data_IF_427114435469
#
_entry.id   IF_427114435469
#
_cell.length_a   1.000
_cell.length_b   1.000
_cell.length_c   1.000
_cell.angle_alpha   90.00
_cell.angle_beta   90.00
_cell.angle_gamma   90.00
#
_symmetry.space_group_name_H-M   'P 1'
#
loop_
_entity.id
_entity.type
_entity.pdbx_description
1 polymer ?
#
# COMPACT_ATOMS: atom_id res chain seq x y z
N UNK A 1 -12.74 -28.69 -29.92
CA UNK A 1 -13.51 -28.16 -28.48
C UNK A 1 -13.25 -28.72 -27.31
N UNK A 2 -12.42 -29.71 -27.41
CA UNK A 2 -12.54 -30.60 -26.37
C UNK A 2 -12.11 -30.83 -24.77
N UNK A 3 -10.71 -30.04 -24.95
CA UNK A 3 -9.25 -29.75 -23.80
C UNK A 3 -9.42 -28.93 -23.29
N UNK A 4 -10.57 -27.57 -23.25
CA UNK A 4 -10.20 -26.49 -22.65
C UNK A 4 -10.93 -27.07 -20.97
N UNK A 5 -11.73 -27.94 -21.31
CA UNK A 5 -12.46 -28.39 -19.85
C UNK A 5 -11.90 -29.20 -19.10
N UNK A 6 -10.77 -29.92 -19.21
CA UNK A 6 -10.17 -30.78 -19.22
C UNK A 6 -9.24 -30.61 -17.85
N UNK A 7 -8.92 -29.10 -18.60
CA UNK A 7 -7.63 -28.20 -17.53
C UNK A 7 -8.38 -27.44 -15.99
N UNK A 8 -9.58 -26.88 -16.69
CA UNK A 8 -10.99 -26.80 -15.67
C UNK A 8 -10.83 -27.84 -14.31
N UNK A 9 -11.24 -28.91 -14.76
CA UNK A 9 -11.47 -30.49 -14.22
C UNK A 9 -10.63 -30.35 -13.22
N UNK A 10 -9.13 -30.49 -13.72
CA UNK A 10 -8.37 -31.14 -12.80
C UNK A 10 -7.84 -29.72 -11.87
N UNK A 11 -8.33 -28.60 -11.61
CA UNK A 11 -7.84 -27.23 -10.80
C UNK A 11 -9.24 -27.26 -9.87
N UNK A 12 -10.26 -28.15 -10.61
CA UNK A 12 -11.84 -28.58 -9.64
C UNK A 12 -11.15 -29.45 -8.39
N UNK A 13 -10.55 -30.76 -8.94
CA UNK A 13 -10.31 -31.74 -8.42
C UNK A 13 -9.21 -31.39 -7.02
N UNK A 14 -8.15 -30.40 -7.52
CA UNK A 14 -7.33 -30.24 -6.35
C UNK A 14 -7.79 -29.30 -5.34
N UNK A 15 -9.30 -28.83 -5.17
CA UNK A 15 -9.84 -27.97 -4.40
C UNK A 15 -10.90 -28.86 -3.66
N UNK A 16 -11.07 -29.94 -3.72
CA UNK A 16 -11.85 -31.27 -3.39
C UNK A 16 -11.12 -32.28 -2.02
N UNK A 17 -9.61 -32.02 -2.67
CA UNK A 17 -8.92 -32.97 -0.99
C UNK A 17 -8.13 -32.40 -0.27
N UNK A 18 -8.73 -32.61 0.75
CA UNK A 18 -8.33 -32.03 2.50
C UNK A 18 -9.24 -30.65 2.98
N UNK A 19 -9.19 -30.84 4.10
CA UNK A 19 -9.39 -29.38 4.62
C UNK A 19 -7.77 -29.01 4.18
N UNK A 20 -8.28 -27.03 4.14
CA UNK A 20 -7.22 -26.27 3.17
C UNK A 20 -5.58 -26.76 4.12
N UNK A 21 -4.55 -26.68 3.73
CA UNK A 21 -3.58 -27.18 4.21
C UNK A 21 -3.42 -25.64 5.36
N UNK A 22 -2.98 -26.25 6.63
CA UNK A 22 -2.70 -25.23 7.63
C UNK A 22 -1.64 -24.11 6.96
N UNK A 23 -1.86 -22.84 7.11
CA UNK A 23 -1.18 -21.75 6.16
C UNK A 23 0.31 -22.04 7.29
N UNK A 24 1.16 -22.21 5.89
CA UNK A 24 2.60 -22.02 5.91
C UNK A 24 3.45 -21.21 5.18
N UNK A 25 4.48 -21.42 4.74
CA UNK A 25 5.77 -20.19 4.03
C UNK A 25 5.54 -20.82 2.72
N UNK A 26 4.64 -22.32 2.01
CA UNK A 26 4.60 -21.87 0.72
C UNK A 26 3.46 -21.57 0.39
N UNK A 27 2.32 -21.70 1.03
CA UNK A 27 0.93 -20.84 0.52
C UNK A 27 1.25 -19.39 0.67
N UNK A 28 2.29 -18.97 1.31
CA UNK A 28 2.52 -17.28 1.14
C UNK A 28 3.09 -17.46 0.08
N UNK A 29 3.99 -17.81 -0.01
CA UNK A 29 4.81 -17.88 -1.64
C UNK A 29 4.32 -18.33 -2.80
N UNK A 30 2.75 -19.24 -2.85
CA UNK A 30 1.86 -19.30 -3.52
C UNK A 30 1.34 -18.01 -3.78
N UNK A 31 0.60 -17.50 -3.14
CA UNK A 31 -0.23 -16.07 -3.32
C UNK A 31 0.84 -15.02 -3.33
N UNK A 32 1.88 -14.49 -3.01
CA UNK A 32 2.78 -14.00 -4.13
C UNK A 32 3.41 -14.17 -4.90
N UNK A 33 3.54 -15.07 -5.30
CA UNK A 33 3.77 -15.61 -6.96
C UNK A 33 2.60 -15.50 -7.95
N UNK A 34 1.65 -15.79 -7.85
CA UNK A 34 0.16 -15.63 -8.23
C UNK A 34 -0.16 -13.67 -8.22
N UNK A 35 0.15 -13.47 -7.22
CA UNK A 35 0.42 -12.05 -7.21
C UNK A 35 0.82 -11.10 -7.80
N UNK A 36 2.36 -11.86 -8.09
CA UNK A 36 3.04 -11.45 -9.08
C UNK A 36 2.87 -11.53 -10.82
N UNK A 37 2.36 -12.74 -11.00
CA UNK A 37 1.57 -13.06 -12.13
C UNK A 37 0.54 -11.78 -12.71
N UNK A 38 -0.60 -11.71 -11.72
CA UNK A 38 -1.22 -10.29 -12.05
C UNK A 38 -1.02 -9.12 -12.00
N UNK A 39 0.65 -8.59 -11.36
CA UNK A 39 1.06 -7.51 -11.25
C UNK A 39 1.61 -7.64 -13.17
N UNK A 40 2.50 -8.78 -13.30
CA UNK A 40 3.20 -8.93 -14.97
C UNK A 40 2.17 -8.88 -15.72
N UNK A 41 1.24 -9.45 -15.96
CA UNK A 41 -0.57 -9.21 -16.82
C UNK A 41 -0.87 -7.50 -16.71
N UNK A 42 -0.94 -6.69 -15.53
CA UNK A 42 -1.51 -5.88 -15.48
C UNK A 42 -0.67 -4.62 -16.28
N UNK A 43 0.78 -4.76 -16.12
CA UNK A 43 1.91 -4.06 -16.31
C UNK A 43 1.72 -4.26 -18.31
N UNK A 44 1.85 -5.32 -18.08
CA UNK A 44 1.21 -5.38 -20.06
C UNK A 44 -0.18 -5.19 -20.32
N UNK A 45 -1.04 -5.16 -19.82
CA UNK A 45 -2.11 -4.14 -20.19
C UNK A 45 -1.84 -2.48 -20.11
N UNK A 46 -1.15 -2.25 -19.27
CA UNK A 46 -1.10 -0.35 -19.02
C UNK A 46 0.08 -0.49 -20.32
N UNK A 47 0.47 -1.48 -20.69
CA UNK A 47 1.76 -0.42 -21.85
C UNK A 47 1.01 -1.21 -22.84
N UNK A 48 -0.17 -1.89 -22.95
CA UNK A 48 -0.92 -2.08 -24.19
C UNK A 48 -2.32 -1.27 -24.66
N UNK A 49 -2.53 -0.92 -23.57
CA UNK A 49 -4.08 0.01 -23.73
C UNK A 49 -3.92 1.22 -23.48
N UNK A 50 -4.64 2.19 -24.09
CA UNK A 50 -4.65 3.33 -24.12
C UNK A 50 -5.74 3.77 -23.09
N UNK A 51 -6.74 3.32 -22.86
CA UNK A 51 -7.93 3.63 -21.94
C UNK A 51 -7.19 3.83 -21.01
N UNK A 52 -6.44 2.73 -20.39
CA UNK A 52 -5.77 2.68 -19.40
C UNK A 52 -4.13 3.71 -19.00
N UNK A 53 -3.49 3.82 -19.63
CA UNK A 53 -2.62 4.78 -19.70
C UNK A 53 -3.14 6.37 -20.08
N UNK A 54 -4.50 6.55 -20.38
CA UNK A 54 -4.97 7.66 -19.94
C UNK A 54 -5.74 8.04 -19.08
N UNK A 55 -6.40 6.65 -18.16
CA UNK A 55 -6.66 6.96 -16.73
C UNK A 55 -5.49 6.90 -15.78
N UNK A 56 -4.34 7.06 -16.18
CA UNK A 56 -3.03 6.72 -15.32
C UNK A 56 -3.41 5.52 -14.41
N UNK A 57 -4.25 4.93 -14.14
CA UNK A 57 -4.26 3.84 -13.23
C UNK A 57 -2.94 2.50 -12.80
N UNK A 58 -2.50 2.65 -11.81
CA UNK A 58 -1.18 2.20 -11.49
C UNK A 58 -1.26 0.58 -11.98
N UNK A 59 -0.39 -0.17 -12.53
CA UNK A 59 -0.30 -1.68 -12.42
C UNK A 59 -0.87 -2.63 -10.97
N UNK A 60 -0.44 -1.96 -10.06
CA UNK A 60 -0.85 -2.43 -8.61
C UNK A 60 -2.42 -2.34 -8.93
N UNK A 61 -3.32 -1.60 -8.73
CA UNK A 61 -4.03 -1.25 -8.77
C UNK A 61 -5.12 -2.47 -9.48
N UNK A 62 -4.65 -2.37 -10.94
CA UNK A 62 -5.71 -3.20 -11.83
C UNK A 62 -5.03 -4.41 -11.71
N UNK A 63 -3.72 -4.83 -10.80
CA UNK A 63 -3.65 -6.57 -10.67
C UNK A 63 -4.43 -6.49 -9.08
N UNK A 64 -4.74 -5.85 -8.29
CA UNK A 64 -5.60 -5.69 -7.74
C UNK A 64 -7.26 -6.03 -7.86
N UNK A 65 -7.68 -5.50 -8.41
CA UNK A 65 -9.13 -5.54 -9.22
C UNK A 65 -9.07 -7.35 -9.79
N UNK A 66 -8.14 -7.83 -10.69
CA UNK A 66 -7.95 -9.04 -11.54
C UNK A 66 -8.03 -10.04 -10.59
N UNK A 67 -6.80 -9.47 -9.02
CA UNK A 67 -7.34 -10.56 -8.19
C UNK A 67 -8.05 -10.99 -7.11
N UNK A 68 -8.98 -9.70 -6.79
CA UNK A 68 -10.75 -9.76 -6.27
C UNK A 68 -11.27 -10.73 -7.27
N UNK A 69 -11.44 -9.82 -8.55
CA UNK A 69 -12.54 -10.80 -9.95
C UNK A 69 -12.05 -12.49 -9.86
N UNK A 70 -11.01 -12.48 -9.57
CA UNK A 70 -10.36 -13.98 -10.43
C UNK A 70 -10.75 -15.16 -8.82
N UNK A 71 -10.43 -13.92 -7.63
CA UNK A 71 -10.70 -14.81 -6.31
C UNK A 71 -11.58 -15.89 -6.07
N UNK A 72 -11.91 -16.25 -5.11
CA UNK A 72 -12.96 -17.36 -4.47
C UNK A 72 -14.22 -16.46 -4.55
N UNK A 73 -14.45 -15.03 -4.05
CA UNK A 73 -14.95 -14.38 -4.08
C UNK A 73 -15.90 -14.23 -5.24
N UNK A 74 -15.66 -14.06 -6.42
CA UNK A 74 -16.12 -14.42 -7.62
C UNK A 74 -16.20 -15.46 -8.59
N UNK A 75 -15.00 -15.80 -9.43
CA UNK A 75 -15.12 -16.82 -10.39
C UNK A 75 -14.02 -17.85 -9.53
N UNK A 76 -13.57 -18.15 -8.55
CA UNK A 76 -13.13 -18.88 -7.95
C UNK A 76 -11.69 -19.70 -8.72
N UNK A 77 -11.20 -18.92 -9.57
CA UNK A 77 -9.95 -19.26 -10.52
C UNK A 77 -9.01 -18.95 -9.97
N UNK A 78 -8.61 -18.01 -8.99
CA UNK A 78 -7.70 -18.44 -8.13
C UNK A 78 -7.29 -18.50 -6.75
N UNK A 79 -7.03 -19.82 -6.33
CA UNK A 79 -7.03 -19.97 -4.54
C UNK A 79 -5.85 -19.14 -3.58
N UNK A 80 -6.62 -17.77 -3.70
CA UNK A 80 -5.56 -17.01 -2.91
C UNK A 80 -5.63 -18.01 -1.28
N UNK A 81 -5.11 -17.71 -0.57
CA UNK A 81 -5.11 -17.76 0.83
C UNK A 81 -6.21 -17.31 1.89
N UNK A 82 -6.93 -17.48 2.50
CA UNK A 82 -7.39 -16.90 3.65
C UNK A 82 -7.25 -15.60 4.79
N UNK A 83 -5.60 -15.56 4.21
CA UNK A 83 -4.81 -14.00 4.62
C UNK A 83 -4.47 -13.26 4.18
N UNK A 84 -4.86 -13.33 2.81
CA UNK A 84 -4.05 -12.15 1.95
C UNK A 84 -4.78 -10.63 2.93
N UNK A 85 -5.64 -10.45 2.94
CA UNK A 85 -5.75 -9.48 3.77
C UNK A 85 -4.34 -8.63 4.90
N UNK A 86 -4.10 -10.02 5.78
CA UNK A 86 -2.81 -9.70 6.52
C UNK A 86 -1.52 -9.28 5.58
N UNK A 87 -1.05 -9.77 4.73
CA UNK A 87 -0.22 -9.63 3.71
C UNK A 87 -0.18 -7.64 3.61
N UNK A 88 -1.14 -6.46 3.37
CA UNK A 88 -1.57 -5.31 3.33
C UNK A 88 -1.01 -5.05 4.94
N UNK A 89 -1.38 -5.33 5.65
CA UNK A 89 -0.73 -4.78 7.00
C UNK A 89 0.80 -5.28 7.58
N UNK A 90 1.21 -6.55 7.19
CA UNK A 90 2.30 -7.06 7.07
C UNK A 90 3.30 -5.68 5.92
N UNK A 91 3.07 -5.41 4.90
CA UNK A 91 3.62 -4.82 3.97
C UNK A 91 3.70 -3.33 4.33
N UNK A 92 2.67 -2.95 5.29
CA UNK A 92 3.08 -1.32 5.45
C UNK A 92 4.06 -1.32 6.63
N UNK A 93 3.94 -1.70 7.31
CA UNK A 93 4.90 -2.26 8.45
C UNK A 93 6.63 -2.62 7.85
N UNK A 94 6.60 -3.28 7.01
CA UNK A 94 7.95 -3.12 5.93
C UNK A 94 8.29 -1.98 5.16
N UNK A 95 7.14 -1.19 4.67
CA UNK A 95 7.32 0.30 4.13
C UNK A 95 7.57 0.92 4.70
N UNK A 96 7.00 1.28 6.35
CA UNK A 96 7.22 2.28 7.39
C UNK A 96 8.66 2.32 7.93
N UNK A 97 8.82 0.64 8.18
CA UNK A 97 10.39 0.23 8.51
C UNK A 97 12.00 0.85 8.02
N UNK A 98 11.27 0.93 6.62
CA UNK A 98 12.41 1.61 5.64
C UNK A 98 12.37 3.36 5.09
N UNK A 99 11.43 3.83 5.93
CA UNK A 99 11.18 4.98 5.75
C UNK A 99 12.29 6.22 6.12
N UNK A 100 12.91 5.78 6.85
CA UNK A 100 14.00 6.58 7.25
C UNK A 100 15.35 6.55 6.71
N UNK A 101 15.85 5.11 6.82
CA UNK A 101 17.09 4.53 6.58
C UNK A 101 17.79 4.96 4.80
N UNK A 102 19.06 5.28 5.27
CA UNK A 102 19.72 6.15 4.10
C UNK A 102 19.45 7.70 3.92
N UNK A 103 18.83 8.21 5.35
CA UNK A 103 19.20 9.75 5.31
C UNK A 103 19.96 9.95 5.95
N UNK A 104 20.97 10.21 5.24
CA UNK A 104 22.62 10.64 6.13
C UNK A 104 22.93 11.99 5.92
N UNK A 105 22.06 12.93 5.05
CA UNK A 105 22.31 14.46 5.32
C UNK A 105 21.45 15.15 6.62
N UNK A 106 22.86 15.68 7.41
CA UNK A 106 22.04 16.83 8.48
C UNK A 106 21.49 17.94 7.55
N UNK A 107 20.58 18.23 7.40
CA UNK A 107 19.55 18.94 7.05
C UNK A 107 19.29 19.99 7.89
N UNK A 108 19.64 21.56 8.04
CA UNK A 108 19.16 22.37 8.80
C UNK A 108 17.37 22.60 8.44
N UNK A 109 17.36 22.17 10.00
CA UNK A 109 15.68 22.29 9.78
C UNK A 109 14.27 23.58 9.25
N UNK A 110 16.00 25.42 9.29
CA UNK A 110 14.77 26.21 8.80
C UNK A 110 15.28 26.09 6.94
N UNK A 111 15.82 25.30 6.64
CA UNK A 111 16.18 25.00 4.81
C UNK A 111 14.84 23.86 5.08
N UNK A 112 14.66 23.17 5.56
CA UNK A 112 13.34 22.02 5.18
C UNK A 112 12.32 22.80 5.39
N UNK A 113 11.95 23.59 6.60
CA UNK A 113 10.93 24.67 6.72
C UNK A 113 10.41 25.36 5.55
N UNK A 114 11.33 25.89 4.94
CA UNK A 114 11.63 26.79 3.67
C UNK A 114 11.17 25.76 2.77
N UNK A 115 11.84 24.96 1.94
CA UNK A 115 11.39 24.40 1.25
C UNK A 115 10.47 23.45 0.71
N UNK A 116 9.83 23.06 1.95
CA UNK A 116 8.40 22.10 2.22
C UNK A 116 6.77 22.04 3.31
N UNK A 117 7.52 23.71 3.74
CA UNK A 117 6.68 24.41 4.61
C UNK A 117 5.31 24.30 4.30
N UNK A 118 5.15 24.84 3.23
CA UNK A 118 3.93 24.80 2.59
C UNK A 118 2.87 23.79 2.18
N UNK A 119 3.81 22.76 1.26
CA UNK A 119 3.23 21.92 1.32
C UNK A 119 2.92 20.58 2.59
N UNK A 120 3.61 20.62 3.75
CA UNK A 120 3.44 20.41 4.93
C UNK A 120 2.19 20.88 5.67
N UNK A 121 2.31 22.08 5.64
CA UNK A 121 0.98 22.79 6.12
C UNK A 121 -0.12 22.46 5.41
N UNK A 122 -0.18 22.76 4.29
CA UNK A 122 -1.49 21.92 3.28
C UNK A 122 -1.72 20.99 3.65
N UNK A 123 -0.79 19.35 3.66
CA UNK A 123 -1.16 17.99 3.85
C UNK A 123 -2.08 18.51 5.61
N UNK A 124 -1.49 18.72 6.33
CA UNK A 124 -1.86 18.71 7.72
C UNK A 124 -2.89 19.46 8.23
N UNK A 125 -3.68 20.74 7.57
CA UNK A 125 -4.63 20.74 7.20
C UNK A 125 -5.78 19.99 6.47
N UNK A 126 -5.24 19.44 5.14
CA UNK A 126 -6.28 18.37 4.86
C UNK A 126 -6.50 17.19 5.68
N UNK A 127 -5.24 16.65 5.93
CA UNK A 127 -5.29 15.30 6.77
C UNK A 127 -6.64 15.71 8.75
N UNK A 128 -6.13 16.47 8.97
CA UNK A 128 -7.09 17.18 10.41
C UNK A 128 -8.35 17.65 9.82
N UNK A 129 -8.64 18.18 9.03
CA UNK A 129 -10.12 18.78 7.98
C UNK A 129 -10.69 17.85 8.29
N UNK A 130 -10.31 15.85 7.43
CA UNK A 130 -11.31 14.82 6.53
C UNK A 130 -11.37 14.30 8.28
N UNK A 131 -10.32 14.29 9.02
CA UNK A 131 -10.76 13.50 10.03
C UNK A 131 -11.82 14.24 10.97
N UNK A 132 -11.98 15.79 11.20
CA UNK A 132 -12.27 16.41 11.85
C UNK A 132 -13.97 16.20 11.13
N UNK A 133 -14.05 16.57 10.00
CA UNK A 133 -15.05 16.61 9.25
C UNK A 133 -16.26 14.88 8.93
N UNK A 134 -14.89 13.48 9.11
CA UNK A 134 -15.53 12.45 9.33
C UNK A 134 -16.04 12.19 10.70
N UNK A 135 -15.41 12.71 11.59
CA UNK A 135 -15.88 12.83 12.78
C UNK A 135 -17.38 13.24 13.08
N UNK A 136 -17.14 14.53 12.93
CA UNK A 136 -18.51 15.65 13.20
C UNK A 136 -19.51 14.57 12.16
N UNK A 137 -19.51 14.49 11.01
CA UNK A 137 -21.02 13.88 10.32
C UNK A 137 -21.09 12.82 10.35
N UNK A 138 -19.75 11.74 11.15
CA UNK A 138 -20.21 10.97 11.72
C UNK A 138 -21.11 10.45 12.80
N UNK A 139 -20.92 11.43 13.90
CA UNK A 139 -21.22 11.92 15.11
C UNK A 139 -22.96 12.14 15.13
N UNK A 140 -22.74 13.14 14.22
CA UNK A 140 -23.93 13.74 13.54
C UNK A 140 -25.08 13.16 13.12
N UNK A 141 -24.43 12.67 12.40
CA UNK A 141 -25.35 11.77 10.91
C UNK A 141 -25.82 10.12 11.04
N UNK A 142 -24.81 9.73 10.83
CA UNK A 142 -24.22 8.63 10.13
C UNK A 142 -24.33 7.94 11.09
N UNK A 143 -24.05 7.94 12.71
CA UNK A 143 -24.66 6.99 14.00
C UNK A 143 -25.72 7.14 14.63
N UNK A 144 -26.43 8.29 14.11
CA UNK A 144 -28.22 8.28 14.29
C UNK A 144 -28.78 7.87 12.76
N UNK A 145 -28.46 7.55 11.56
CA UNK A 145 -28.91 6.92 10.68
C UNK A 145 -28.97 5.53 10.85
N UNK A 146 -27.70 4.83 11.45
CA UNK A 146 -27.10 3.71 11.46
C UNK A 146 -26.38 3.42 12.66
N UNK A 147 -27.63 2.72 13.89
CA UNK A 147 -27.35 2.80 15.04
C UNK A 147 -26.04 1.68 15.12
N UNK A 148 -26.28 0.80 14.34
CA UNK A 148 -25.32 -0.28 14.54
C UNK A 148 -24.00 -0.18 13.91
N UNK A 149 -23.74 0.57 12.78
CA UNK A 149 -22.18 1.15 12.63
C UNK A 149 -21.11 1.24 13.94
N UNK A 150 -20.01 0.99 13.83
CA UNK A 150 -19.25 1.00 14.81
C UNK A 150 -18.79 2.18 14.75
N UNK A 151 -18.52 2.46 15.83
CA UNK A 151 -18.27 4.29 16.44
C UNK A 151 -17.26 4.67 15.40
N UNK A 152 -16.28 3.93 15.41
CA UNK A 152 -14.79 4.05 14.49
C UNK A 152 -15.23 3.76 13.25
N UNK A 153 -16.56 4.05 12.79
CA UNK A 153 -16.63 3.78 11.26
C UNK A 153 -16.23 4.98 10.34
N UNK A 154 -16.61 6.56 10.76
CA UNK A 154 -16.04 7.28 10.10
C UNK A 154 -15.01 7.56 10.07
N UNK A 155 -13.82 7.52 10.86
CA UNK A 155 -12.38 7.58 10.82
C UNK A 155 -11.39 6.97 9.89
N UNK A 156 -11.98 5.65 9.08
CA UNK A 156 -11.67 4.87 8.21
C UNK A 156 -11.73 5.72 6.72
N UNK A 157 -12.91 6.56 6.57
CA UNK A 157 -12.72 7.12 5.46
C UNK A 157 -11.64 8.30 5.15
N UNK A 158 -11.30 9.08 6.31
CA UNK A 158 -10.01 10.05 5.70
C UNK A 158 -8.71 9.24 5.83
N UNK A 159 -8.77 7.67 6.64
CA UNK A 159 -7.37 6.78 6.63
C UNK A 159 -7.39 6.72 5.45
N UNK A 160 -8.41 6.10 4.62
CA UNK A 160 -8.36 5.16 3.24
C UNK A 160 -8.18 6.51 1.76
N UNK A 161 -8.57 7.22 2.44
CA UNK A 161 -8.54 8.47 1.15
C UNK A 161 -7.37 9.69 0.87
N UNK A 162 -6.46 9.99 2.55
CA UNK A 162 -5.62 10.58 2.84
C UNK A 162 -4.43 9.48 2.98
N UNK A 163 -4.23 8.73 3.32
CA UNK A 163 -3.36 7.64 3.73
C UNK A 163 -3.59 6.29 2.96
N UNK A 164 -4.16 6.37 2.03
CA UNK A 164 -4.51 4.90 1.24
C UNK A 164 -4.37 3.97 1.95
N UNK A 165 -4.01 2.81 1.14
CA UNK A 165 -4.02 1.26 1.58
C UNK A 165 -3.17 1.26 2.25
N UNK A 166 -2.26 1.66 2.82
CA UNK A 166 -1.41 1.50 3.50
C UNK A 166 -1.53 1.65 5.10
N UNK A 167 -2.32 3.75 5.29
CA UNK A 167 -2.39 3.72 6.70
C UNK A 167 -4.05 2.95 6.99
N UNK A 168 -4.80 2.94 5.78
CA UNK A 168 -6.20 2.26 6.20
C UNK A 168 -5.69 0.96 6.76
N UNK A 169 -4.47 0.10 5.89
CA UNK A 169 -4.47 -1.02 6.74
C UNK A 169 -3.94 -1.18 8.39
N UNK A 170 -3.39 0.04 8.34
CA UNK A 170 -2.62 0.08 9.62
C UNK A 170 -3.52 0.73 10.57
N UNK A 171 -4.32 1.17 10.62
CA UNK A 171 -5.61 1.73 11.28
C UNK A 171 -6.90 0.66 11.21
N UNK A 172 -7.14 0.14 10.31
CA UNK A 172 -8.17 -0.80 10.20
C UNK A 172 -7.55 -2.55 10.88
N UNK A 173 -6.02 -2.89 10.69
CA UNK A 173 -5.40 -3.67 11.45
C UNK A 173 -5.29 -3.36 13.25
N UNK A 174 -5.52 -1.89 13.66
CA UNK A 174 -5.49 -1.92 14.70
C UNK A 174 -6.88 -1.81 15.23
N UNK A 175 -7.51 -1.19 14.59
CA UNK A 175 -9.39 -1.71 15.04
C UNK A 175 -9.79 -3.05 15.15
N UNK A 176 -9.47 -4.09 14.14
CA UNK A 176 -9.55 -5.31 14.34
C UNK A 176 -8.42 -6.01 15.63
N UNK A 177 -7.72 -5.64 15.71
CA UNK A 177 -6.60 -6.31 16.85
C UNK A 177 -7.00 -5.72 18.04
N UNK A 178 -7.19 -4.57 18.44
CA UNK A 178 -7.41 -3.56 19.62
C UNK A 178 -8.68 -3.82 19.90
N UNK A 179 -10.03 -3.55 18.98
CA UNK A 179 -10.81 -3.37 19.39
C UNK A 179 -12.29 -4.43 18.75
N UNK A 180 -10.96 -5.41 18.16
CA UNK A 180 -12.17 -6.56 18.04
C UNK A 180 -12.97 -6.70 16.62
N UNK A 181 -13.21 -5.87 16.33
CA UNK A 181 -14.07 -5.56 14.72
C UNK A 181 -13.10 -5.66 13.50
N UNK A 182 -13.81 -7.30 12.81
CA UNK A 182 -13.32 -7.71 11.50
C UNK A 182 -12.90 -7.32 10.68
N UNK A 183 -13.98 -6.69 10.24
CA UNK A 183 -14.71 -5.51 9.32
C UNK A 183 -13.84 -4.69 8.96
N UNK A 184 -13.34 -4.08 9.86
CA UNK A 184 -12.50 -2.24 9.66
C UNK A 184 -11.25 -2.70 8.73
N UNK A 185 -10.63 -3.95 8.86
CA UNK A 185 -9.79 -3.93 7.70
C UNK A 185 -10.43 -3.40 6.17
N UNK A 186 -11.35 -4.23 6.14
CA UNK A 186 -11.97 -4.65 4.40
C UNK A 186 -12.84 -3.61 4.47
N UNK A 187 -13.13 -2.08 5.12
CA UNK A 187 -13.66 -1.33 4.79
C UNK A 187 -12.24 -0.25 4.73
N UNK A 188 -11.46 -0.16 5.53
CA UNK A 188 -10.34 0.77 5.36
C UNK A 188 -9.73 0.43 3.70
N UNK A 189 -9.90 -0.76 3.32
CA UNK A 189 -9.51 -1.28 2.28
C UNK A 189 -10.00 -0.65 1.39
N UNK A 190 -11.61 -0.74 0.98
CA UNK A 190 -12.51 -0.35 0.46
C UNK A 190 -12.21 1.85 0.57
N UNK A 191 -12.55 2.23 1.62
CA UNK A 191 -12.01 3.75 1.26
C UNK A 191 -10.71 3.69 0.70
N UNK A 192 -9.90 3.25 1.02
CA UNK A 192 -8.51 3.67 -0.11
C UNK A 192 -8.63 3.38 -1.25
N UNK A 193 -8.94 2.31 -1.74
CA UNK A 193 -9.87 2.05 -3.21
C UNK A 193 -10.50 3.31 -4.09
N UNK A 194 -11.72 3.44 -3.32
CA UNK A 194 -12.47 4.48 -3.66
C UNK A 194 -11.63 5.93 -3.54
N UNK A 195 -10.74 6.65 -2.75
CA UNK A 195 -10.10 7.44 -2.46
C UNK A 195 -9.08 7.57 -3.32
N UNK A 196 -8.37 6.16 -4.15
CA UNK A 196 -7.39 6.27 -4.86
C UNK A 196 -7.93 6.44 -6.07
N UNK A 197 -8.95 5.74 -6.67
CA UNK A 197 -9.90 6.48 -7.94
C UNK A 197 -10.43 7.61 -7.65
N UNK A 198 -11.23 8.27 -7.02
CA UNK A 198 -11.55 9.21 -6.70
C UNK A 198 -10.41 10.68 -7.02
N UNK A 199 -8.94 10.36 -6.83
CA UNK A 199 -7.77 10.90 -6.47
C UNK A 199 -7.98 11.44 -8.08
N UNK A 200 -7.40 9.62 -8.66
CA UNK A 200 -7.10 9.86 -9.84
C UNK A 200 -7.99 10.43 -11.21
N UNK A 201 -9.52 10.35 -10.84
CA UNK A 201 -10.50 10.51 -11.83
C UNK A 201 -11.04 12.37 -11.77
N UNK A 202 -10.68 12.50 -10.14
CA UNK A 202 -11.09 13.67 -9.62
C UNK A 202 -10.02 15.06 -10.29
N UNK A 203 -8.88 14.26 -9.89
CA UNK A 203 -6.93 14.92 -10.69
C UNK A 203 -6.96 15.66 -11.78
N UNK A 204 -7.72 13.89 -12.42
CA UNK A 204 -7.78 14.38 -14.41
C UNK A 204 -8.75 15.47 -14.40
N UNK A 205 -9.94 15.22 -14.13
CA UNK A 205 -10.78 16.54 -14.42
C UNK A 205 -10.22 17.37 -13.68
N UNK A 206 -9.85 17.89 -12.60
CA UNK A 206 -9.29 19.14 -12.43
C UNK A 206 -8.21 19.49 -13.20
N UNK A 207 -7.46 18.98 -13.56
CA UNK A 207 -6.06 19.26 -14.70
C UNK A 207 -6.63 19.69 -15.52
N UNK A 208 -7.76 18.72 -16.55
CA UNK A 208 -8.34 19.12 -17.98
C UNK A 208 -8.97 20.54 -17.56
N UNK A 209 -9.48 20.82 -16.57
CA UNK A 209 -10.20 22.15 -16.64
C UNK A 209 -8.93 23.22 -16.27
N UNK A 210 -8.04 23.43 -15.57
CA UNK A 210 -7.17 23.83 -15.37
C UNK A 210 -6.49 24.50 -16.28
N UNK A 211 -5.90 23.01 -17.21
CA UNK A 211 -5.42 22.92 -18.47
C UNK A 211 -5.74 23.91 -19.82
N UNK A 212 -7.58 23.85 -20.01
CA UNK A 212 -8.27 24.74 -20.77
C UNK A 212 -8.51 26.26 -20.62
N UNK A 213 -8.28 26.29 -18.90
CA UNK A 213 -8.37 28.00 -18.60
C UNK A 213 -6.78 28.33 -18.62
N UNK A 214 -6.13 27.98 -19.09
CA UNK A 214 -4.96 28.24 -18.84
C UNK A 214 -3.91 28.67 -17.65
N UNK A 215 -4.05 27.78 -17.18
CA UNK A 215 -3.95 28.12 -15.45
C UNK A 215 -2.77 27.25 -14.62
N UNK A 216 -2.29 26.06 -15.54
CA UNK A 216 -1.41 25.50 -15.66
C UNK A 216 -0.05 26.06 -15.69
N UNK A 217 1.33 26.19 -14.94
CA UNK A 217 2.65 26.47 -15.61
C UNK A 217 3.71 25.65 -16.39
N UNK A 218 3.44 24.25 -15.64
CA UNK A 218 4.09 23.20 -16.56
C UNK A 218 3.39 22.22 -17.29
N UNK A 219 2.47 21.64 -17.16
CA UNK A 219 1.53 20.60 -17.65
C UNK A 219 0.73 21.06 -18.85
N UNK A 220 1.39 21.11 -20.38
CA UNK A 220 0.53 21.08 -21.06
C UNK A 220 -0.97 20.61 -21.64
N UNK A 221 -0.32 19.31 -22.16
CA UNK A 221 -1.76 18.33 -22.22
C UNK A 221 -1.47 16.91 -22.19
N UNK A 222 -2.22 15.86 -21.63
CA UNK A 222 -1.53 14.76 -21.65
C UNK A 222 -0.86 13.84 -22.79
N UNK A 223 -1.09 13.98 -23.56
CA UNK A 223 -0.39 13.71 -24.77
C UNK A 223 1.07 13.60 -24.75
N UNK A 224 1.43 15.24 -24.13
CA UNK A 224 2.87 15.56 -24.08
C UNK A 224 3.81 14.98 -23.22
N UNK A 225 2.99 14.20 -22.40
CA UNK A 225 3.97 13.33 -21.04
C UNK A 225 5.12 12.71 -21.80
N UNK A 226 6.10 12.16 -21.15
CA UNK A 226 6.59 11.16 -22.08
C UNK A 226 5.98 9.83 -22.05
N UNK A 227 6.45 9.29 -23.17
CA UNK A 227 6.12 7.77 -22.96
C UNK A 227 6.30 6.80 -22.20
N UNK A 228 7.58 7.11 -21.46
CA UNK A 228 7.50 6.30 -20.46
C UNK A 228 6.79 6.87 -19.16
N UNK A 229 6.34 7.66 -18.78
CA UNK A 229 5.07 7.89 -17.75
C UNK A 229 3.96 7.36 -18.42
N UNK A 230 3.44 7.36 -19.93
CA UNK A 230 1.83 6.21 -19.89
C UNK A 230 2.03 5.17 -20.33
N UNK A 231 3.22 4.73 -20.81
CA UNK A 231 3.52 2.89 -20.70
C UNK A 231 3.99 2.30 -19.56
N UNK A 232 4.25 3.35 -18.55
CA UNK A 232 5.15 2.31 -17.65
C UNK A 232 6.47 1.55 -17.96
N UNK A 233 6.55 1.55 -18.83
CA UNK A 233 8.15 1.30 -19.64
C UNK A 233 9.00 2.56 -20.57
N UNK A 234 10.29 2.17 -19.59
CA UNK A 234 11.51 3.18 -20.45
C UNK A 234 12.36 2.85 -20.88
N UNK A 235 12.37 3.63 -22.02
CA UNK A 235 13.68 3.44 -22.72
C UNK A 235 14.49 3.31 -22.53
N UNK A 236 15.46 2.28 -23.67
CA UNK A 236 16.87 1.90 -23.17
C UNK A 236 18.09 3.18 -22.88
N UNK A 237 17.50 4.49 -23.43
CA UNK A 237 18.17 5.18 -23.51
C UNK A 237 17.98 6.65 -22.68
N UNK A 238 16.96 6.34 -21.47
CA UNK A 238 16.20 7.12 -20.52
C UNK A 238 16.63 6.03 -19.18
N UNK A 239 16.86 4.65 -18.94
CA UNK A 239 17.30 3.71 -18.23
C UNK A 239 18.18 4.43 -17.23
N UNK A 240 18.23 4.23 -15.75
CA UNK A 240 18.98 4.72 -14.64
C UNK A 240 19.37 3.09 -13.99
N UNK A 241 20.62 3.72 -13.37
CA UNK A 241 20.80 2.36 -12.45
C UNK A 241 19.79 2.85 -11.34
N UNK A 242 19.30 1.74 -10.42
CA UNK A 242 18.57 1.81 -9.62
C UNK A 242 19.10 2.09 -7.67
N UNK A 243 20.66 2.15 -8.04
CA UNK A 243 21.02 2.54 -6.79
C UNK A 243 22.95 2.41 -6.84
N UNK A 244 23.52 2.75 -6.02
CA UNK A 244 25.29 2.60 -6.32
C UNK A 244 25.70 1.30 -5.16
N UNK A 245 26.15 0.58 -5.78
CA UNK A 245 26.92 -0.66 -5.31
C UNK A 245 27.75 0.14 -4.12
N UNK A 246 27.52 -0.49 -2.96
CA UNK A 246 28.16 0.47 -1.48
C UNK A 246 28.52 -0.83 -0.68
N UNK A 247 28.74 -2.20 -1.10
CA UNK A 247 29.03 -3.33 -0.17
C UNK A 247 29.41 -4.08 -1.49
N UNK A 248 30.64 -5.22 -1.56
CA UNK A 248 31.19 -5.84 -2.88
C UNK A 248 30.59 -6.78 -2.12
N UNK A 249 29.86 -7.19 -3.44
CA UNK A 249 29.12 -8.70 -3.61
C UNK A 249 29.35 -9.95 -3.29
N UNK A 250 30.37 -9.89 -3.26
CA UNK A 250 31.57 -11.00 -2.32
C UNK A 250 31.67 -11.53 -1.42
N UNK A 251 31.33 -10.44 -0.42
CA UNK A 251 30.87 -10.60 1.02
C UNK A 251 29.46 -10.64 1.37
N UNK A 252 28.79 -9.60 0.39
CA UNK A 252 27.11 -9.96 0.82
C UNK A 252 26.36 -9.00 -0.94
N UNK A 253 26.11 -9.22 -1.40
CA UNK A 253 24.94 -8.74 -2.26
C UNK A 253 24.19 -7.13 -1.93
N UNK A 254 24.53 -6.40 -2.49
CA UNK A 254 23.93 -4.98 -2.34
C UNK A 254 22.60 -4.62 -1.95
N UNK A 255 21.77 -5.57 -2.47
CA UNK A 255 20.46 -4.90 -2.43
C UNK A 255 20.19 -6.53 -1.23
N UNK A 256 20.54 -7.41 -1.07
CA UNK A 256 20.39 -7.85 0.44
C UNK A 256 20.97 -7.27 1.72
N UNK A 257 21.98 -6.48 1.50
CA UNK A 257 22.54 -5.54 2.08
C UNK A 257 21.49 -4.25 3.10
N UNK A 258 20.75 -3.85 2.00
CA UNK A 258 20.05 -2.84 1.98
C UNK A 258 17.95 -3.53 2.79
N UNK A 259 17.98 -4.66 1.93
CA UNK A 259 16.61 -5.61 2.50
C UNK A 259 16.57 -5.97 4.01
N UNK A 260 18.29 -6.12 4.18
CA UNK A 260 18.37 -7.09 6.01
C UNK A 260 18.05 -5.76 6.75
N UNK A 261 18.95 -4.48 6.20
CA UNK A 261 18.62 -2.97 7.72
C UNK A 261 17.23 -2.97 7.60
N UNK A 262 15.93 -3.03 6.52
CA UNK A 262 14.90 -3.09 6.46
C UNK A 262 13.95 -4.21 7.55
N UNK A 263 14.28 -5.07 7.48
CA UNK A 263 13.76 -6.47 8.17
C UNK A 263 14.57 -6.34 9.01
N UNK A 264 15.53 -5.91 9.52
CA UNK A 264 15.85 -5.60 11.08
C UNK A 264 15.05 -4.39 12.16
N UNK A 265 14.75 -3.44 11.22
CA UNK A 265 13.44 -2.55 11.58
C UNK A 265 12.05 -2.85 12.01
N UNK A 266 12.07 -3.51 10.55
CA UNK A 266 10.39 -4.14 10.50
C UNK A 266 10.73 -5.33 12.03
N UNK A 267 11.37 -6.21 12.49
CA UNK A 267 11.66 -7.12 13.45
C UNK A 267 11.37 -5.79 14.76
N UNK A 268 12.54 -5.26 14.06
CA UNK A 268 12.63 -4.34 15.66
C UNK A 268 10.95 -3.69 16.32
N UNK A 269 10.45 -3.31 15.58
CA UNK A 269 8.75 -2.97 15.39
C UNK A 269 8.34 -3.88 15.90
N UNK A 270 8.28 -4.89 15.60
CA UNK A 270 7.30 -6.52 16.31
C UNK A 270 7.91 -6.14 17.30
N UNK A 271 9.11 -7.00 17.50
CA UNK A 271 9.65 -7.27 19.09
C UNK A 271 8.90 -6.12 20.39
N UNK A 272 8.94 -4.61 19.86
CA UNK A 272 9.30 -3.65 20.75
C UNK A 272 7.38 -3.65 20.82
N UNK A 273 6.73 -3.69 20.22
CA UNK A 273 4.69 -3.82 19.76
C UNK A 273 4.28 -4.64 21.27
N UNK A 274 4.92 -5.83 20.61
CA UNK A 274 4.47 -6.81 21.72
C UNK A 274 5.13 -6.78 23.03
N UNK A 275 6.26 -6.34 23.09
CA UNK A 275 6.95 -6.44 24.36
C UNK A 275 5.92 -5.13 25.10
N UNK A 276 5.59 -4.14 24.27
CA UNK A 276 4.78 -2.76 24.98
C UNK A 276 3.14 -3.56 24.99
N UNK A 277 2.69 -4.28 24.26
CA UNK A 277 1.49 -4.92 24.91
C UNK A 277 1.24 -5.64 26.18
N UNK A 278 2.48 -6.82 26.37
CA UNK A 278 2.46 -7.24 27.69
C UNK A 278 3.01 -5.83 28.94
N UNK A 279 3.55 -4.76 28.44
CA UNK A 279 3.91 -4.00 30.04
C UNK A 279 3.17 -2.71 30.20
N UNK A 280 2.23 -2.74 29.03
CA UNK A 280 1.32 -2.03 29.08
C UNK A 280 -0.40 -2.25 28.09
N UNK A 281 -0.77 -2.98 28.81
CA UNK A 281 -1.98 -3.17 27.97
C UNK A 281 -2.48 -3.00 27.82
N UNK A 282 -3.19 -1.15 27.97
CA UNK A 282 -3.95 -0.35 27.94
C UNK A 282 -3.68 0.24 26.85
N UNK A 283 -2.29 0.03 26.35
CA UNK A 283 -1.93 1.21 24.93
C UNK A 283 -1.90 0.39 24.09
N UNK A 284 -3.03 0.28 23.19
CA UNK A 284 -2.49 -0.08 21.40
C UNK A 284 -1.49 0.68 20.69
N UNK A 285 -0.28 0.74 20.29
CA UNK A 285 0.59 1.33 19.53
C UNK A 285 0.38 0.16 17.94
N UNK A 286 0.33 0.97 16.73
CA UNK A 286 0.37 0.74 15.80
C UNK A 286 1.71 0.14 14.98
N UNK A 287 1.75 -1.12 14.93
CA UNK A 287 3.18 -1.57 14.95
C UNK A 287 4.08 -1.25 13.49
N UNK A 288 3.67 -0.24 12.42
CA UNK A 288 3.78 0.77 11.58
C UNK A 288 4.77 1.44 11.84
N UNK A 289 3.65 2.42 13.08
CA UNK A 289 4.95 3.75 13.71
C UNK A 289 6.02 3.15 14.70
N UNK A 290 5.95 2.45 15.21
CA UNK A 290 6.99 1.22 16.24
C UNK A 290 8.05 1.06 15.28
N UNK A 291 8.00 0.35 14.28
CA UNK A 291 9.04 -0.08 12.86
C UNK A 291 9.42 1.20 12.63
N UNK A 292 8.79 2.07 11.82
CA UNK A 292 9.43 3.49 11.80
C UNK A 292 10.36 4.01 12.58
N UNK A 293 10.01 3.82 14.24
CA UNK A 293 10.88 4.57 15.05
C UNK A 293 12.38 3.36 15.06
N UNK A 294 11.88 2.22 14.98
CA UNK A 294 12.87 1.47 15.13
C UNK A 294 14.22 1.81 14.24
N UNK A 295 13.25 1.96 12.51
CA UNK A 295 13.92 2.45 11.31
C UNK A 295 15.19 3.19 11.90
N UNK A 296 14.43 4.91 12.43
CA UNK A 296 15.19 5.73 12.68
C UNK A 296 16.57 5.43 13.38
N UNK A 297 16.05 4.99 14.30
CA UNK A 297 17.23 4.22 15.61
C UNK A 297 18.19 3.82 14.37
N UNK A 298 17.75 2.51 14.14
CA UNK A 298 18.92 1.77 13.37
C UNK A 298 19.68 3.04 12.54
N UNK A 299 19.14 3.82 11.63
CA UNK A 299 19.79 4.77 11.05
C UNK A 299 20.61 5.72 11.93
N UNK A 300 20.56 6.19 13.14
CA UNK A 300 21.10 6.75 14.33
C UNK A 300 22.09 5.86 14.38
N UNK A 301 22.00 4.50 14.53
CA UNK A 301 23.00 3.41 15.21
C UNK A 301 24.20 3.60 14.07
N UNK A 302 23.85 3.52 12.76
CA UNK A 302 24.53 2.99 11.46
C UNK A 302 25.59 4.56 11.76
N UNK A 303 24.99 5.39 11.32
CA UNK A 303 25.44 6.86 11.36
C UNK A 303 26.62 6.82 12.48
N UNK A 304 26.34 6.34 14.00
CA UNK A 304 27.33 6.46 14.75
C UNK A 304 28.61 5.34 14.84
N UNK A 305 28.44 4.31 13.82
CA UNK A 305 29.26 3.34 13.40
C UNK A 305 30.03 3.57 12.40
N UNK A 306 29.52 4.96 11.78
CA UNK A 306 30.54 5.44 10.64
C UNK A 306 30.06 4.72 9.24
N UNK A 307 29.00 3.79 9.52
CA UNK A 307 28.44 3.02 8.07
C UNK A 307 27.65 4.01 7.39
N UNK A 308 27.08 4.76 7.51
CA UNK A 308 26.57 5.49 6.74
C UNK A 308 26.62 5.71 5.36
N UNK A 309 27.38 5.75 4.92
CA UNK A 309 28.04 6.30 3.65
C UNK A 309 27.87 4.56 2.57
N UNK A 310 27.85 3.19 3.41
CA UNK A 310 27.36 2.17 2.84
C UNK A 310 25.51 2.10 2.62
N UNK A 311 24.89 2.87 2.64
CA UNK A 311 23.44 2.76 2.52
C UNK A 311 23.16 3.75 1.90
N UNK A 312 22.93 3.17 0.54
CA UNK A 312 22.06 3.78 -0.56
C UNK A 312 20.60 4.04 -0.54
N UNK A 313 20.35 5.61 -0.29
CA UNK A 313 18.55 5.66 0.21
C UNK A 313 17.83 5.28 -1.03
N UNK A 314 18.19 5.23 -2.96
CA UNK A 314 17.90 4.82 -3.92
C UNK A 314 17.25 3.47 -3.52
N UNK A 315 18.69 2.60 -3.46
CA UNK A 315 17.75 1.28 -3.07
C UNK A 315 16.61 0.81 -1.87
N UNK A 316 16.77 1.73 -0.92
CA UNK A 316 16.26 1.77 0.07
C UNK A 316 14.74 2.00 -0.25
N UNK A 317 14.71 3.18 -1.26
CA UNK A 317 13.09 4.12 -2.01
C UNK A 317 12.78 2.71 -3.14
N UNK A 318 13.17 1.92 -3.77
CA UNK A 318 13.00 1.06 -4.34
C UNK A 318 12.32 -0.53 -3.70
N UNK A 319 13.11 -0.77 -2.46
CA UNK A 319 12.57 -1.12 -1.75
C UNK A 319 10.99 -1.35 -1.02
N UNK A 320 10.90 0.10 -1.01
CA UNK A 320 9.74 0.78 -0.90
C UNK A 320 8.96 0.23 -1.81
N UNK A 321 9.30 1.32 -2.72
CA UNK A 321 8.58 0.96 -4.22
C UNK A 321 7.85 -0.48 -3.96
N UNK A 322 8.50 -1.56 -4.47
CA UNK A 322 8.22 -2.84 -4.70
C UNK A 322 7.13 -3.34 -3.62
N UNK A 323 7.88 -2.94 -2.50
CA UNK A 323 6.28 -3.21 -1.32
C UNK A 323 5.13 -2.47 -1.51
N UNK A 324 5.15 -1.45 -2.16
CA UNK A 324 3.83 -0.88 -2.36
C UNK A 324 3.24 -1.32 -3.16
N UNK A 325 4.04 -1.77 -4.49
CA UNK A 325 3.30 -2.18 -5.38
C UNK A 325 2.25 -3.30 -5.03
N UNK A 326 2.90 -4.54 -4.22
CA UNK A 326 2.35 -5.80 -3.55
C UNK A 326 1.47 -4.85 -2.57
N UNK A 327 1.12 -3.64 -1.93
CA UNK A 327 0.23 -3.42 -0.93
C UNK A 327 -0.69 -3.29 -1.30
N UNK A 328 -0.62 -2.37 -2.45
CA UNK A 328 -2.31 -1.83 -3.07
C UNK A 328 -2.33 -3.30 -3.94
N UNK A 329 -1.77 -3.85 -4.31
CA UNK A 329 -2.71 -5.09 -5.10
C UNK A 329 -3.58 -5.92 -4.30
N UNK A 330 -2.51 -6.36 -2.98
CA UNK A 330 -3.18 -7.29 -1.96
C UNK A 330 -4.45 -6.40 -1.28
N UNK A 331 -3.89 -5.21 -0.65
CA UNK A 331 -4.99 -4.65 -0.52
C UNK A 331 -6.69 -4.47 -1.05
N UNK A 332 -6.32 -4.31 -2.45
CA UNK A 332 -7.53 -4.40 -3.59
C UNK A 332 -8.00 -5.75 -3.47
N UNK A 333 -7.48 -6.49 -3.38
CA UNK A 333 -7.65 -8.48 -3.86
C UNK A 333 -8.38 -8.68 -2.59
N UNK A 334 -8.23 -8.44 -1.06
CA UNK A 334 -8.31 -9.15 -0.30
C UNK A 334 -9.80 -8.39 0.38
N UNK A 335 -10.56 -7.09 -0.30
CA UNK A 335 -11.70 -6.58 -0.29
C UNK A 335 -12.36 -7.76 -0.41
N UNK A 336 -13.46 -7.71 1.06
CA UNK A 336 -14.33 -8.93 0.98
C UNK A 336 -16.31 -7.91 0.56
N UNK A 337 -16.38 -8.71 -0.35
CA UNK A 337 -17.18 -7.85 -1.52
C UNK A 337 -19.08 -8.09 -0.46
N UNK A 338 -18.74 -9.08 0.25
CA UNK A 338 -20.07 -9.29 1.34
C UNK A 338 -20.30 -8.28 2.07
N UNK A 339 -19.17 -7.86 2.91
CA UNK A 339 -18.65 -6.60 4.03
C UNK A 339 -19.38 -5.48 3.01
N UNK A 340 -18.66 -5.37 1.80
CA UNK A 340 -19.20 -3.67 1.24
C UNK A 340 -20.31 -3.84 0.71
N UNK A 341 -21.05 -4.69 0.36
CA UNK A 341 -22.57 -4.83 0.26
C UNK A 341 -23.28 -4.61 1.21
N UNK A 342 -22.92 -4.89 2.57
CA UNK A 342 -23.74 -4.94 4.22
C UNK A 342 -23.19 -3.20 4.28
N UNK A 343 -22.34 -3.35 3.91
CA UNK A 343 -22.11 -1.33 4.77
C UNK A 343 -22.21 -0.43 3.15
N UNK A 344 -22.80 -1.25 2.48
CA UNK A 344 -23.34 -0.23 1.09
C UNK A 344 -23.33 1.30 1.33
N UNK A 345 -24.62 1.43 2.01
CA UNK A 345 -25.50 2.64 2.49
C UNK A 345 -24.07 3.72 3.47
N UNK A 346 -23.48 3.17 4.25
CA UNK A 346 -22.79 3.92 5.45
C UNK A 346 -21.21 4.39 4.63
N UNK A 347 -21.26 3.34 3.39
CA UNK A 347 -20.11 3.79 2.24
C UNK A 347 -20.03 4.77 1.36
N UNK A 348 -21.30 4.97 1.02
CA UNK A 348 -21.91 5.91 0.17
C UNK A 348 -21.71 7.43 0.53
#
# INVERSE_FOLDING_TARGET
>A
MGNVFGCLGFLNRVSVLADPPPFGPYEMLMDFALMSLLLFIAQFMRAKIKLIQNLYLPSSLIAGFMGLFLSNQFLGIIPFSGKMSSYAYMLVVVLFAGLFIGNSEKQSIKKVANEVGDTFTLNMATEFGQFGFAILVGGFILYQMFPEVHHAFSILLPAGFVGGHGYAAAIGGTLKDAGGWEEALTIGQTFATIGLLCGILGGLVLINYATRKKATRFIKTMAELPKSMQTGLVPLEEQTPMGNQTVNPMAIDPLSWHVLLVLIAAAGGYYATNYAKVLIPQVSLPMMSVAMLAGVLLQFVINKLGMGQYVDKRIITRIGSSVTDYLVAFGVASIQISVVIQYAVPIA
#
